data_IF_165793637680
#
_entry.id   IF_165793637680
#
_cell.length_a   1.000
_cell.length_b   1.000
_cell.length_c   1.000
_cell.angle_alpha   90.00
_cell.angle_beta   90.00
_cell.angle_gamma   90.00
#
_symmetry.space_group_name_H-M   'P 1'
#
loop_
_entity.id
_entity.type
_entity.pdbx_description
1 polymer ?
#
# COMPACT_ATOMS: atom_id res chain seq x y z
N UNK A 1 -8.14 -38.38 1.06
CA UNK A 1 -9.00 -37.20 1.39
C UNK A 1 -8.04 -36.39 1.13
N UNK A 2 -7.70 -35.51 0.15
CA UNK A 2 -6.67 -34.34 0.27
C UNK A 2 -7.66 -32.87 -0.64
N UNK A 3 -8.30 -32.05 0.97
CA UNK A 3 -8.61 -30.82 0.66
C UNK A 3 -7.70 -29.63 1.06
N UNK A 4 -7.37 -28.50 0.68
CA UNK A 4 -7.17 -27.60 0.99
C UNK A 4 -5.68 -27.35 0.50
N UNK A 5 -5.53 -26.15 -0.43
CA UNK A 5 -4.60 -25.38 -0.93
C UNK A 5 -5.21 -24.45 -2.09
N UNK A 6 -5.92 -24.02 -1.92
CA UNK A 6 -6.42 -22.85 -3.17
C UNK A 6 -5.46 -22.01 -2.41
N UNK A 7 -4.30 -22.03 -3.04
CA UNK A 7 -3.76 -20.85 -3.05
C UNK A 7 -4.73 -19.02 -3.44
N UNK A 8 -5.32 -18.71 -2.53
CA UNK A 8 -5.73 -17.38 -3.04
C UNK A 8 -4.86 -16.69 -3.90
N UNK A 9 -4.48 -16.71 -5.14
CA UNK A 9 -3.99 -15.97 -6.01
C UNK A 9 -4.13 -14.55 -5.51
N UNK A 10 -3.60 -14.06 -4.84
CA UNK A 10 -3.44 -12.42 -4.47
C UNK A 10 -3.26 -11.82 -5.78
N UNK A 11 -4.18 -11.15 -6.41
CA UNK A 11 -4.82 -10.85 -7.95
C UNK A 11 -3.55 -9.32 -7.69
N UNK A 12 -2.98 -8.72 -7.94
CA UNK A 12 -2.26 -7.42 -7.68
C UNK A 12 -2.91 -6.57 -8.38
N UNK A 13 -3.71 -7.63 -9.28
CA UNK A 13 -4.41 -6.07 -10.55
C UNK A 13 -5.74 -5.18 -10.16
N UNK A 14 -6.01 -5.13 -8.70
CA UNK A 14 -6.93 -4.42 -8.42
C UNK A 14 -6.51 -2.97 -7.85
N UNK A 15 -5.40 -2.36 -7.83
CA UNK A 15 -5.15 -1.71 -7.80
C UNK A 15 -4.82 -0.91 -9.47
N UNK A 16 -5.35 0.46 -9.98
CA UNK A 16 -5.14 0.44 -11.38
C UNK A 16 -3.92 1.09 -11.46
N UNK A 17 -2.86 0.71 -12.30
CA UNK A 17 -1.31 1.02 -12.57
C UNK A 17 -1.15 2.30 -12.43
N UNK A 18 -2.13 3.25 -13.02
CA UNK A 18 -1.51 4.99 -12.71
C UNK A 18 -1.41 5.23 -11.05
N UNK A 19 -3.13 4.52 -10.49
CA UNK A 19 -2.24 4.85 -9.12
C UNK A 19 -0.92 4.04 -8.14
N UNK A 20 -0.97 2.87 -8.27
CA UNK A 20 0.20 2.61 -8.26
C UNK A 20 1.15 2.90 -8.57
N UNK A 21 1.34 3.44 -9.36
CA UNK A 21 2.97 4.40 -9.94
C UNK A 21 2.29 5.56 -8.96
N UNK A 22 1.23 6.11 -8.81
CA UNK A 22 1.69 7.60 -8.10
C UNK A 22 1.92 7.17 -6.38
N UNK A 23 1.29 6.07 -5.88
CA UNK A 23 1.92 5.52 -4.70
C UNK A 23 3.31 5.05 -4.55
N UNK A 24 3.99 4.62 -5.46
CA UNK A 24 5.18 4.56 -5.67
C UNK A 24 6.37 5.46 -5.24
N UNK A 25 5.77 6.16 -6.70
CA UNK A 25 6.55 7.61 -6.03
C UNK A 25 6.40 8.05 -4.89
N UNK A 26 5.77 8.49 -4.35
CA UNK A 26 5.23 9.11 -2.89
C UNK A 26 6.03 8.14 -1.88
N UNK A 27 5.77 6.75 -1.87
CA UNK A 27 6.77 6.37 -0.67
C UNK A 27 7.62 6.42 -0.88
N UNK A 28 8.55 6.34 -2.17
CA UNK A 28 9.81 6.41 -2.81
C UNK A 28 10.57 7.62 -2.14
N UNK A 29 9.76 8.79 -2.25
CA UNK A 29 10.40 10.21 -1.60
C UNK A 29 9.94 10.56 0.01
N UNK A 30 9.25 9.92 0.21
CA UNK A 30 9.22 10.09 2.22
C UNK A 30 9.81 9.25 2.68
N UNK A 31 10.58 8.02 2.05
CA UNK A 31 11.71 6.97 2.89
C UNK A 31 12.59 7.71 2.22
N UNK A 32 13.38 8.96 1.29
CA UNK A 32 14.64 9.24 1.41
C UNK A 32 14.35 10.81 1.59
N UNK A 33 13.25 11.67 1.55
CA UNK A 33 13.38 13.12 1.49
C UNK A 33 12.10 13.52 2.83
N UNK A 34 12.52 13.24 4.44
CA UNK A 34 11.74 13.35 5.08
C UNK A 34 10.74 14.77 4.89
N UNK A 35 11.16 15.89 4.27
CA UNK A 35 10.49 16.83 4.17
C UNK A 35 9.11 16.88 3.12
N UNK A 36 8.88 16.08 2.03
CA UNK A 36 7.79 16.05 1.06
C UNK A 36 6.89 14.34 0.83
N UNK A 37 5.89 14.47 0.92
CA UNK A 37 5.38 14.67 1.97
C UNK A 37 3.85 13.57 2.83
N UNK A 38 4.29 13.59 3.89
CA UNK A 38 3.03 12.35 4.57
C UNK A 38 1.78 11.99 4.23
N UNK A 39 1.26 13.70 3.55
CA UNK A 39 0.08 14.27 2.93
C UNK A 39 -0.04 13.64 1.95
N UNK A 40 0.90 14.05 0.83
CA UNK A 40 0.66 13.40 -0.10
C UNK A 40 0.72 11.17 -0.61
N UNK A 41 1.46 10.86 0.38
CA UNK A 41 1.37 9.39 0.21
C UNK A 41 0.45 9.22 1.30
N UNK A 42 -0.29 9.72 2.05
CA UNK A 42 -2.03 9.32 2.56
C UNK A 42 -3.00 9.84 1.38
N UNK A 43 -2.80 10.51 0.74
CA UNK A 43 -3.70 10.75 -0.23
C UNK A 43 -3.61 9.47 -1.70
N UNK A 44 -2.30 9.48 -1.45
CA UNK A 44 -2.19 7.78 -2.31
C UNK A 44 -2.79 6.66 -2.20
N UNK A 45 -2.70 6.87 -1.02
CA UNK A 45 -3.06 5.61 -0.23
C UNK A 45 -4.94 5.48 -0.31
N UNK A 46 -5.39 6.82 0.06
CA UNK A 46 -6.82 7.07 0.10
C UNK A 46 -7.28 6.58 -1.50
N UNK A 47 -6.87 7.15 -1.99
CA UNK A 47 -7.44 7.24 -3.76
C UNK A 47 -7.26 5.81 -3.96
N UNK A 48 -6.21 4.84 -3.76
CA UNK A 48 -6.16 3.63 -3.69
C UNK A 48 -7.28 2.61 -3.39
N UNK A 49 -7.44 3.03 -1.69
CA UNK A 49 -8.47 2.74 -0.93
C UNK A 49 -10.01 3.14 -1.60
N UNK A 50 -10.29 4.07 -2.02
CA UNK A 50 -11.67 4.21 -2.48
C UNK A 50 -11.91 3.76 -3.84
N UNK A 51 -10.78 3.67 -4.43
CA UNK A 51 -10.79 2.78 -6.18
C UNK A 51 -10.74 0.83 -5.79
N UNK A 52 -10.55 0.35 -4.51
CA UNK A 52 -10.60 -0.80 -4.43
C UNK A 52 -12.08 -1.02 -4.10
N UNK A 53 -12.51 -0.19 -2.50
CA UNK A 53 -13.38 0.12 -2.24
C UNK A 53 -14.80 0.37 -3.37
N UNK A 54 -15.01 1.24 -4.30
CA UNK A 54 -15.79 1.35 -5.26
C UNK A 54 -15.73 -0.45 -6.31
N UNK A 55 -15.00 -0.89 -5.97
CA UNK A 55 -14.67 -2.09 -6.77
C UNK A 55 -15.42 -3.07 -6.23
N UNK A 56 -15.97 -3.48 -4.84
CA UNK A 56 -16.58 -4.07 -3.97
C UNK A 56 -15.66 -5.02 -3.32
N UNK A 57 -13.83 -4.51 -3.26
CA UNK A 57 -12.95 -5.24 -2.64
C UNK A 57 -13.16 -5.23 -0.95
N UNK A 58 -13.18 -6.35 -0.24
CA UNK A 58 -13.34 -6.35 1.21
C UNK A 58 -12.58 -6.21 1.60
N UNK A 59 -13.15 -5.51 2.91
CA UNK A 59 -11.53 -4.77 3.64
C UNK A 59 -10.17 -5.71 3.99
N UNK A 60 -10.34 -6.54 4.19
CA UNK A 60 -9.20 -7.85 4.72
C UNK A 60 -8.51 -7.74 2.82
N UNK A 61 -9.23 -8.23 2.25
CA UNK A 61 -8.49 -8.07 0.66
C UNK A 61 -7.61 -6.80 0.44
N UNK A 62 -8.81 -5.50 0.61
CA UNK A 62 -8.02 -4.56 0.79
C UNK A 62 -6.80 -3.97 1.69
N UNK A 63 -6.44 -4.60 2.54
CA UNK A 63 -5.17 -4.54 3.38
C UNK A 63 -4.43 -5.56 2.58
N UNK A 64 -4.89 -6.54 2.10
CA UNK A 64 -3.45 -7.45 1.46
C UNK A 64 -3.04 -6.48 0.20
N UNK A 65 -3.73 -5.97 -0.59
CA UNK A 65 -3.89 -4.80 -2.06
C UNK A 65 -2.90 -4.28 -1.43
N UNK A 66 -2.96 -3.24 -0.58
CA UNK A 66 -2.41 -1.89 -0.29
C UNK A 66 -0.80 -2.80 0.07
N UNK A 67 -0.80 -3.50 1.47
CA UNK A 67 0.58 -4.34 1.39
C UNK A 67 1.37 -4.94 -0.08
N UNK A 68 0.58 -5.60 -0.62
CA UNK A 68 1.49 -6.13 -1.75
C UNK A 68 2.16 -4.97 -2.75
N UNK A 69 0.98 -3.22 -3.06
CA UNK A 69 1.40 -2.35 -3.70
C UNK A 69 2.60 -1.64 -3.26
N UNK A 70 2.58 -1.79 -1.37
CA UNK A 70 3.84 -1.00 -0.86
C UNK A 70 4.99 -2.41 -0.93
N UNK A 71 5.20 -3.37 -1.18
CA UNK A 71 6.14 -4.41 -0.84
C UNK A 71 6.49 -4.66 -2.18
N UNK A 72 5.83 -4.29 -3.16
CA UNK A 72 6.34 -3.60 -4.67
C UNK A 72 7.07 -2.91 -5.17
N UNK A 73 6.71 -1.77 -4.29
CA UNK A 73 7.29 -0.60 -4.23
C UNK A 73 9.09 -0.92 -3.73
N UNK A 74 9.07 -1.23 -3.03
CA UNK A 74 10.42 -1.87 -2.30
C UNK A 74 11.43 -2.79 -3.33
N UNK A 75 10.52 -3.47 -3.86
CA UNK A 75 11.21 -4.37 -5.18
C UNK A 75 11.53 -3.53 -6.52
N UNK A 76 10.49 -2.44 -6.59
CA UNK A 76 11.16 -1.78 -7.67
C UNK A 76 12.02 -0.61 -7.78
N UNK A 77 12.30 -0.10 -6.31
CA UNK A 77 13.13 0.60 -5.66
C UNK A 77 14.34 0.20 -5.10
N UNK A 78 14.72 -1.02 -5.27
CA UNK A 78 15.77 -1.54 -4.20
C UNK A 78 16.67 -0.38 -4.23
N UNK A 79 17.13 0.20 -2.80
CA UNK A 79 17.72 0.69 -1.93
C UNK A 79 18.68 0.65 -1.43
N UNK A 80 19.89 0.55 -1.11
CA UNK A 80 20.39 -0.25 -0.03
C UNK A 80 19.92 0.88 1.62
N UNK A 81 19.12 0.68 1.92
CA UNK A 81 18.54 1.46 3.02
C UNK A 81 19.34 1.35 4.42
N UNK A 82 19.78 2.40 4.89
CA UNK A 82 20.56 2.44 6.06
C UNK A 82 19.61 1.90 7.36
N UNK A 83 19.80 1.46 8.61
CA UNK A 83 19.22 0.93 9.95
C UNK A 83 18.06 1.83 10.16
N UNK A 84 18.09 3.12 9.88
CA UNK A 84 17.29 4.37 9.97
C UNK A 84 16.17 4.55 8.99
N UNK A 85 16.11 4.52 7.54
CA UNK A 85 15.24 4.15 6.55
C UNK A 85 15.04 2.83 6.91
N UNK A 86 15.60 1.43 7.23
CA UNK A 86 14.92 0.08 6.99
C UNK A 86 13.55 0.61 8.59
N UNK A 87 13.78 1.56 9.74
CA UNK A 87 13.27 1.75 11.07
C UNK A 87 11.53 2.54 10.12
N UNK A 88 11.86 3.42 9.46
CA UNK A 88 11.30 4.36 8.60
C UNK A 88 10.25 3.76 7.58
N UNK A 89 10.74 2.45 7.04
CA UNK A 89 9.80 1.55 6.21
C UNK A 89 8.97 0.93 7.02
N UNK A 90 9.27 -0.03 8.05
CA UNK A 90 7.96 -0.14 8.69
C UNK A 90 7.20 0.65 9.67
N UNK A 91 7.76 2.06 10.23
CA UNK A 91 6.72 2.92 10.40
C UNK A 91 5.76 3.36 9.51
N UNK A 92 5.98 3.59 8.36
CA UNK A 92 5.38 3.61 6.65
C UNK A 92 4.46 2.72 6.80
N UNK A 93 4.72 1.31 7.04
CA UNK A 93 3.67 0.23 6.48
C UNK A 93 3.19 0.12 7.40
N UNK A 94 3.06 0.24 8.67
CA UNK A 94 1.71 0.59 9.65
C UNK A 94 1.00 1.63 9.59
N UNK A 95 1.84 3.12 9.12
CA UNK A 95 0.61 4.28 8.70
C UNK A 95 -0.12 3.99 7.53
N UNK A 96 0.17 2.99 6.32
CA UNK A 96 -0.86 3.04 5.43
C UNK A 96 -1.99 2.19 5.87
N UNK A 97 -1.45 1.01 6.28
CA UNK A 97 -2.57 -0.24 7.12
C UNK A 97 -3.51 0.58 7.47
N UNK A 98 -3.11 1.92 8.92
CA UNK A 98 -3.49 2.35 9.77
C UNK A 98 -4.46 3.83 8.43
N UNK A 99 -4.12 4.07 8.34
CA UNK A 99 -5.14 5.07 6.98
C UNK A 99 -5.73 4.11 6.09
N UNK A 100 -5.46 3.03 5.30
CA UNK A 100 -6.43 2.00 5.11
C UNK A 100 -7.76 1.95 5.62
N UNK A 101 -7.48 1.34 7.00
CA UNK A 101 -8.39 1.39 7.38
C UNK A 101 -9.70 2.21 7.83
N UNK A 102 -8.78 3.38 7.66
CA UNK A 102 -9.88 4.82 8.47
C UNK A 102 -10.61 5.23 6.93
N UNK A 103 -9.68 5.24 6.18
CA UNK A 103 -10.35 5.63 5.05
C UNK A 103 -11.45 4.21 4.19
N UNK A 104 -11.36 3.23 4.00
CA UNK A 104 -12.01 2.42 4.00
C UNK A 104 -13.61 2.71 4.46
N UNK A 105 -13.58 2.99 5.61
CA UNK A 105 -15.13 3.18 6.91
C UNK A 105 -15.48 4.70 6.80
N UNK A 106 -14.84 5.55 5.79
CA UNK A 106 -14.96 7.08 6.32
C UNK A 106 -16.28 7.34 5.50
N UNK A 107 -16.89 6.63 4.70
CA UNK A 107 -17.98 7.11 3.70
C UNK A 107 -18.96 6.05 4.26
N UNK A 108 -18.86 5.22 4.90
CA UNK A 108 -20.03 4.46 5.62
C UNK A 108 -21.71 5.70 6.34
#
# INVERSE_FOLDING_TARGET
>A
MPEMRSRTQIQPSFIPDEMARLFHVALHDVVRTSAVSMAELRECVGACVRSLRDSGVGPAQMIIAMKACARESARRYPVLLSEHELTNADFLMEQIVKWSIIEYYNDA
#
